data_IF_004922125780
#
_entry.id   IF_004922125780
#
_cell.length_a   1.000
_cell.length_b   1.000
_cell.length_c   1.000
_cell.angle_alpha   90.00
_cell.angle_beta   90.00
_cell.angle_gamma   90.00
#
_symmetry.space_group_name_H-M   'P 1'
#
loop_
_entity.id
_entity.type
_entity.pdbx_description
1 polymer ?
#
# COMPACT_ATOMS: atom_id res chain seq x y z
N UNK A 1 -20.68 -27.87 1.51
CA UNK A 1 -20.63 -26.40 1.87
C UNK A 1 -18.84 -26.10 1.91
N UNK A 2 -18.57 -24.92 0.64
CA UNK A 2 -17.24 -24.49 0.56
C UNK A 2 -17.55 -23.17 -0.10
N UNK A 3 -18.85 -22.15 0.28
CA UNK A 3 -18.97 -21.38 -0.71
C UNK A 3 -17.33 -20.19 -0.71
N UNK A 4 -17.06 -20.21 -1.84
CA UNK A 4 -15.91 -20.12 -2.45
C UNK A 4 -16.04 -18.23 -2.04
N UNK A 5 -14.53 -18.54 -1.19
CA UNK A 5 -14.58 -17.07 -0.74
C UNK A 5 -14.24 -15.45 -2.22
N UNK A 6 -15.51 -15.51 -2.95
CA UNK A 6 -15.27 -14.98 -4.24
C UNK A 6 -15.08 -13.44 -4.16
N UNK A 7 -13.80 -12.90 -4.30
CA UNK A 7 -13.91 -11.18 -4.45
C UNK A 7 -14.91 -11.26 -5.41
N UNK A 8 -15.64 -9.98 -4.81
CA UNK A 8 -16.81 -9.60 -5.64
C UNK A 8 -16.14 -9.03 -6.91
N UNK A 9 -16.52 -8.90 -7.93
CA UNK A 9 -16.14 -8.20 -9.81
C UNK A 9 -15.48 -7.19 -9.55
N UNK A 10 -14.80 -6.54 -9.60
CA UNK A 10 -14.18 -5.42 -9.62
C UNK A 10 -15.19 -4.28 -10.46
N UNK A 11 -15.30 -3.39 -9.72
CA UNK A 11 -16.45 -2.37 -10.30
C UNK A 11 -15.17 -0.93 -11.18
N UNK A 12 -16.21 -1.11 -12.11
CA UNK A 12 -15.16 -0.62 -13.59
C UNK A 12 -14.91 1.23 -12.88
N UNK A 13 -13.20 1.28 -12.61
CA UNK A 13 -12.74 2.74 -12.28
C UNK A 13 -13.06 3.43 -13.55
N UNK A 14 -13.94 4.44 -12.97
CA UNK A 14 -14.27 5.70 -14.50
C UNK A 14 -13.27 6.27 -14.56
N UNK A 15 -13.33 6.30 -15.77
CA UNK A 15 -12.61 7.71 -16.53
C UNK A 15 -11.81 8.92 -15.85
N UNK A 16 -12.67 9.64 -15.56
CA UNK A 16 -12.40 10.61 -14.53
C UNK A 16 -11.81 10.19 -13.14
N UNK A 17 -12.13 9.44 -11.99
CA UNK A 17 -10.94 8.48 -11.68
C UNK A 17 -9.50 8.47 -11.92
N UNK A 18 -9.77 7.88 -13.11
CA UNK A 18 -8.59 7.51 -13.89
C UNK A 18 -7.29 8.84 -13.88
N UNK A 19 -8.06 9.95 -14.28
CA UNK A 19 -7.43 10.93 -15.09
C UNK A 19 -6.72 11.50 -14.09
N UNK A 20 -7.89 12.10 -12.73
CA UNK A 20 -7.16 12.43 -11.37
C UNK A 20 -6.32 12.02 -10.65
N UNK A 21 -6.06 10.41 -10.65
CA UNK A 21 -5.04 9.88 -10.08
C UNK A 21 -3.74 9.57 -10.98
N UNK A 22 -3.42 9.92 -12.10
CA UNK A 22 -2.33 9.91 -13.27
C UNK A 22 -2.03 10.90 -13.04
N UNK A 23 -2.48 12.43 -12.69
CA UNK A 23 -2.02 13.80 -12.70
C UNK A 23 -1.07 13.64 -10.88
N UNK A 24 -1.40 12.99 -10.54
CA UNK A 24 -0.83 13.37 -9.16
C UNK A 24 0.78 12.88 -9.04
N UNK A 25 1.68 13.45 -8.54
CA UNK A 25 2.92 13.50 -8.76
C UNK A 25 3.39 12.29 -7.28
N UNK A 26 2.34 12.02 -6.27
CA UNK A 26 2.63 11.53 -4.99
C UNK A 26 1.92 9.82 -5.67
N UNK A 27 2.89 8.81 -4.86
CA UNK A 27 2.11 7.59 -5.37
C UNK A 27 0.68 7.09 -4.96
N UNK A 28 0.33 6.75 -6.00
CA UNK A 28 -1.34 6.18 -5.25
C UNK A 28 -1.63 4.63 -5.82
N UNK A 29 -1.83 4.00 -4.61
CA UNK A 29 -2.15 2.86 -4.82
C UNK A 29 -3.43 2.57 -4.22
N UNK A 30 -4.67 1.53 -4.76
CA UNK A 30 -6.01 1.16 -4.34
C UNK A 30 -6.13 -0.28 -3.66
N UNK A 31 -6.45 -1.12 -2.51
CA UNK A 31 -5.95 -2.21 -2.02
C UNK A 31 -7.66 -2.94 -1.74
N UNK A 32 -7.48 -4.05 -1.56
CA UNK A 32 -8.67 -4.84 -1.13
C UNK A 32 -7.88 -5.53 -0.13
N UNK A 33 -8.63 -5.18 1.47
CA UNK A 33 -7.80 -6.49 2.59
C UNK A 33 -8.65 -7.87 2.18
N UNK A 34 -7.65 -8.75 2.60
CA UNK A 34 -7.67 -10.17 2.74
C UNK A 34 -8.06 -11.04 4.21
N UNK A 35 -8.96 -11.47 4.66
CA UNK A 35 -9.23 -11.93 5.95
C UNK A 35 -9.28 -13.16 6.40
N UNK A 36 -8.51 -13.45 7.29
CA UNK A 36 -9.18 -15.17 7.98
C UNK A 36 -10.80 -15.25 8.25
N UNK A 37 -10.99 -16.56 8.45
CA UNK A 37 -12.23 -16.79 8.78
C UNK A 37 -12.87 -15.94 10.20
N UNK A 38 -11.85 -15.39 11.12
CA UNK A 38 -11.88 -14.57 12.30
C UNK A 38 -12.12 -13.02 11.89
N UNK A 39 -11.67 -12.91 10.22
CA UNK A 39 -11.64 -11.21 10.58
C UNK A 39 -10.10 -10.98 10.35
N UNK A 40 -9.09 -11.53 10.92
CA UNK A 40 -7.52 -11.14 10.94
C UNK A 40 -7.37 -10.88 9.49
N UNK A 41 -6.82 -9.54 9.32
CA UNK A 41 -5.89 -9.19 7.89
C UNK A 41 -4.67 -10.59 7.91
N UNK A 42 -5.07 -10.98 6.69
CA UNK A 42 -3.60 -11.86 6.04
C UNK A 42 -2.88 -11.48 4.95
N UNK A 43 -3.63 -10.64 3.97
CA UNK A 43 -2.61 -10.38 2.58
C UNK A 43 -3.46 -9.41 2.13
N UNK A 44 -3.12 -8.44 0.75
CA UNK A 44 -4.29 -7.51 0.05
C UNK A 44 -3.94 -7.72 -0.85
N UNK A 45 -4.95 -7.28 -1.95
CA UNK A 45 -4.54 -7.08 -3.55
C UNK A 45 -4.71 -6.29 -3.96
N UNK A 46 -4.11 -5.81 -4.73
CA UNK A 46 -4.15 -4.74 -5.69
C UNK A 46 -5.51 -4.02 -6.78
N UNK A 47 -5.63 -3.52 -5.88
CA UNK A 47 -7.40 -2.92 -7.21
C UNK A 47 -6.44 -2.01 -8.11
N UNK A 48 -5.57 -1.10 -7.85
CA UNK A 48 -5.58 0.28 -8.82
C UNK A 48 -4.29 0.88 -8.56
N UNK A 49 -3.35 1.22 -9.49
CA UNK A 49 -2.00 2.01 -8.87
C UNK A 49 -1.98 3.18 -10.21
N UNK A 50 -1.17 4.19 -9.86
CA UNK A 50 -1.17 5.58 -10.72
C UNK A 50 0.71 5.40 -11.19
N UNK A 51 1.29 6.12 -12.34
CA UNK A 51 2.36 6.05 -12.80
C UNK A 51 3.39 6.87 -11.74
N UNK A 52 3.31 7.30 -11.14
CA UNK A 52 4.13 7.66 -9.48
C UNK A 52 4.36 6.31 -8.42
N UNK A 53 3.26 5.57 -8.35
CA UNK A 53 3.44 4.17 -8.08
C UNK A 53 5.08 3.45 -8.65
N UNK A 54 4.81 3.59 -9.71
CA UNK A 54 5.41 2.31 -11.09
C UNK A 54 6.95 3.01 -10.67
N UNK A 55 6.63 4.47 -10.94
CA UNK A 55 7.77 5.37 -10.43
C UNK A 55 8.93 4.74 -9.26
N UNK A 56 8.17 5.13 -8.13
CA UNK A 56 8.61 5.10 -6.74
C UNK A 56 8.52 3.72 -6.49
N UNK A 57 8.17 2.52 -6.67
CA UNK A 57 8.39 1.31 -6.24
C UNK A 57 9.32 0.28 -6.94
N UNK A 58 8.97 0.60 -8.38
CA UNK A 58 9.83 -0.17 -9.39
C UNK A 58 8.71 -1.33 -10.44
N UNK A 59 7.54 -1.02 -9.41
CA UNK A 59 7.10 -2.41 -10.24
C UNK A 59 5.60 -1.65 -11.06
N UNK A 60 5.68 -2.92 -12.04
CA UNK A 60 4.38 -1.93 -13.41
C UNK A 60 2.97 -2.47 -12.76
N UNK A 61 1.93 -1.34 -13.34
CA UNK A 61 0.86 -1.39 -12.79
C UNK A 61 0.39 -3.13 -13.53
N UNK A 62 0.59 -3.38 -14.76
CA UNK A 62 0.20 -4.69 -15.09
C UNK A 62 0.92 -5.93 -14.35
N UNK A 63 1.90 -5.90 -13.80
CA UNK A 63 2.35 -6.56 -12.77
C UNK A 63 1.96 -6.65 -11.53
N UNK A 64 1.11 -5.45 -11.05
CA UNK A 64 0.26 -6.08 -9.67
C UNK A 64 -1.15 -5.99 -10.20
N UNK A 65 -1.58 -5.72 -10.67
CA UNK A 65 -3.08 -5.51 -10.50
C UNK A 65 -3.62 -6.80 -10.16
N UNK A 66 -4.49 -7.00 -9.32
CA UNK A 66 -5.01 -8.05 -8.88
C UNK A 66 -3.98 -9.42 -8.34
N UNK A 67 -3.04 -8.79 -8.03
CA UNK A 67 -2.41 -9.72 -7.45
C UNK A 67 -2.05 -9.40 -6.10
N UNK A 68 -1.72 -10.69 -5.16
CA UNK A 68 -1.64 -10.13 -3.72
C UNK A 68 -0.29 -9.49 -3.39
N UNK A 69 -0.01 -8.72 -2.44
CA UNK A 69 1.11 -8.69 -1.92
C UNK A 69 2.12 -8.98 -1.84
N UNK A 70 1.80 -10.04 -1.15
CA UNK A 70 2.77 -11.24 -1.03
C UNK A 70 3.17 -11.88 -2.00
N UNK A 71 2.74 -12.06 -3.03
CA UNK A 71 2.59 -12.07 -4.40
C UNK A 71 3.93 -11.59 -5.29
N UNK A 72 3.43 -10.36 -5.01
CA UNK A 72 4.37 -8.65 -5.83
C UNK A 72 5.48 -8.86 -4.96
N UNK A 73 5.32 -8.47 -3.67
CA UNK A 73 6.69 -8.00 -2.69
C UNK A 73 7.05 -9.37 -1.88
N UNK A 74 7.88 -10.59 -2.59
CA UNK A 74 7.66 -11.79 -1.46
C UNK A 74 8.79 -11.02 -0.10
N UNK A 75 8.05 -11.80 1.46
CA UNK A 75 8.52 -11.11 2.37
C UNK A 75 8.24 -10.21 3.11
N UNK A 76 7.34 -9.31 2.52
CA UNK A 76 6.79 -8.16 3.06
C UNK A 76 5.91 -8.36 4.45
N UNK A 77 5.33 -9.61 4.66
CA UNK A 77 4.83 -10.36 6.18
C UNK A 77 5.88 -10.60 7.05
N UNK A 78 7.05 -11.05 6.53
CA UNK A 78 7.92 -11.16 7.46
C UNK A 78 9.00 -9.81 8.30
N UNK A 79 8.51 -8.44 7.69
CA UNK A 79 9.56 -7.35 8.01
C UNK A 79 9.23 -6.49 9.77
N UNK A 80 10.11 -6.46 9.67
CA UNK A 80 9.87 -5.87 11.69
C UNK A 80 8.11 -4.76 11.14
N UNK A 81 8.04 -4.36 10.92
CA UNK A 81 6.73 -3.57 10.60
C UNK A 81 5.89 -4.61 9.23
N UNK A 82 4.99 -4.51 10.16
CA UNK A 82 3.50 -5.27 9.67
C UNK A 82 2.26 -4.52 8.92
N UNK A 83 2.85 -4.06 7.62
CA UNK A 83 2.15 -3.93 6.48
C UNK A 83 0.60 -4.30 6.74
N UNK A 84 0.45 -5.35 6.35
CA UNK A 84 -0.67 -6.08 6.20
C UNK A 84 -1.60 -5.75 7.28
N UNK A 85 -0.86 -5.60 8.90
CA UNK A 85 -1.44 -5.43 9.69
C UNK A 85 -2.23 -4.10 10.34
N UNK A 86 -1.19 -3.58 9.27
CA UNK A 86 -1.49 -1.31 9.46
C UNK A 86 -2.48 -1.37 8.50
N UNK A 87 -2.39 -1.99 7.52
CA UNK A 87 -3.23 -1.58 6.43
C UNK A 87 -4.97 -2.01 6.68
N UNK A 88 -5.34 -3.32 7.33
CA UNK A 88 -5.91 -4.13 7.48
C UNK A 88 -6.80 -3.20 8.73
N UNK A 89 -6.38 -2.88 9.64
CA UNK A 89 -6.80 -1.79 10.51
C UNK A 89 -7.66 -0.93 10.29
N UNK A 90 -6.96 -0.42 8.69
CA UNK A 90 -7.54 1.12 7.50
C UNK A 90 -8.48 0.69 7.29
N UNK A 91 -8.33 -0.46 6.87
CA UNK A 91 -9.20 -1.02 5.89
C UNK A 91 -10.75 -1.61 6.53
N UNK A 92 -10.72 -2.12 7.92
CA UNK A 92 -11.75 -2.63 8.88
C UNK A 92 -12.16 -1.77 9.62
N UNK A 93 -11.52 -1.11 10.25
CA UNK A 93 -11.83 0.35 10.73
C UNK A 93 -12.62 1.46 10.43
N UNK A 94 -11.93 2.21 9.03
CA UNK A 94 -12.48 3.13 8.86
C UNK A 94 -11.55 4.36 8.88
N UNK A 95 -10.94 4.36 10.38
CA UNK A 95 -9.97 5.24 10.59
C UNK A 95 -8.56 5.30 10.07
N UNK A 96 -8.50 7.10 9.11
CA UNK A 96 -7.46 7.06 8.57
C UNK A 96 -5.81 7.02 9.40
N UNK A 97 -4.87 6.54 9.07
CA UNK A 97 -3.53 6.61 9.79
C UNK A 97 -2.79 7.33 8.37
N UNK A 98 -1.44 7.98 9.21
CA UNK A 98 -0.39 8.21 8.53
C UNK A 98 1.29 8.19 9.18
N UNK A 99 2.18 7.56 8.52
CA UNK A 99 3.27 7.26 9.15
C UNK A 99 4.47 7.24 8.29
N UNK A 100 5.65 6.76 9.06
CA UNK A 100 6.98 6.86 8.45
C UNK A 100 7.32 5.79 8.21
N UNK A 101 8.12 5.21 7.47
CA UNK A 101 8.52 3.60 7.96
C UNK A 101 9.41 3.16 6.70
N UNK A 102 10.10 2.07 7.07
CA UNK A 102 11.30 1.32 5.98
C UNK A 102 10.15 0.62 5.48
N UNK A 103 10.78 0.38 4.36
CA UNK A 103 10.33 -1.44 3.56
C UNK A 103 11.32 -1.53 3.32
N UNK A 104 11.80 -2.94 3.73
CA UNK A 104 12.65 -3.93 3.80
C UNK A 104 13.05 -4.63 2.12
N UNK A 105 11.96 -4.79 2.05
CA UNK A 105 11.92 -5.47 0.49
C UNK A 105 11.93 -4.65 -0.49
N UNK A 106 11.59 -3.44 -0.41
CA UNK A 106 12.03 -1.86 -1.35
C UNK A 106 13.26 -1.56 -0.96
N UNK A 107 13.66 -1.59 0.07
CA UNK A 107 14.78 -0.75 0.17
C UNK A 107 14.85 0.78 0.21
N UNK A 108 13.92 1.38 1.19
CA UNK A 108 13.16 2.73 1.08
C UNK A 108 12.73 3.05 2.17
N UNK A 109 12.24 4.47 2.09
CA UNK A 109 11.68 4.73 3.36
C UNK A 109 10.51 5.75 2.67
N UNK A 110 9.41 5.11 3.20
CA UNK A 110 8.13 6.09 2.75
C UNK A 110 7.72 6.39 3.78
N UNK A 111 6.92 7.99 3.31
CA UNK A 111 6.06 8.68 3.73
C UNK A 111 4.49 8.34 3.78
N UNK A 112 3.73 7.74 4.53
CA UNK A 112 2.49 7.23 3.66
C UNK A 112 1.29 7.99 4.47
N UNK A 113 -0.40 8.05 3.77
CA UNK A 113 -0.90 8.27 4.18
C UNK A 113 -2.10 7.00 4.04
N UNK A 114 -2.69 6.48 4.63
CA UNK A 114 -3.64 5.65 4.50
C UNK A 114 -5.04 6.16 5.27
N UNK A 115 -5.80 5.45 3.94
CA UNK A 115 -7.87 5.75 4.26
C UNK A 115 -8.39 4.94 3.60
N UNK A 116 -9.48 5.06 4.08
CA UNK A 116 -10.42 3.46 3.59
C UNK A 116 -11.67 3.98 2.91
N UNK A 117 -11.59 4.03 1.72
CA UNK A 117 -12.90 4.79 0.94
C UNK A 117 -14.23 3.52 0.82
N UNK A 118 -14.16 2.23 1.01
CA UNK A 118 -15.09 1.52 1.43
C UNK A 118 -14.64 0.86 2.39
N UNK A 119 -15.58 0.01 3.29
CA UNK A 119 -15.34 -1.00 4.35
C UNK A 119 -14.68 -2.57 3.73
N UNK A 120 -13.61 -2.97 4.04
CA UNK A 120 -12.35 -3.71 3.55
C UNK A 120 -12.02 -3.22 2.05
N UNK A 121 -11.86 -1.92 2.04
CA UNK A 121 -10.70 -1.30 0.88
C UNK A 121 -10.10 -0.42 1.57
N UNK A 122 -8.74 -0.06 0.86
CA UNK A 122 -7.81 0.80 1.58
C UNK A 122 -6.75 1.51 0.48
N UNK A 123 -6.71 2.71 0.54
CA UNK A 123 -6.20 3.75 -0.40
C UNK A 123 -4.89 4.16 0.32
N UNK A 124 -3.61 3.98 0.15
CA UNK A 124 -2.18 4.45 -0.43
C UNK A 124 -1.77 5.81 -1.03
N UNK A 125 -1.55 7.08 -0.28
CA UNK A 125 -0.96 7.49 -1.02
C UNK A 125 0.33 8.06 -0.01
N UNK A 126 1.34 7.84 -1.01
CA UNK A 126 2.79 8.06 -0.38
C UNK A 126 4.10 8.40 -0.98
N UNK A 127 5.04 8.52 -0.27
CA UNK A 127 6.13 9.52 -1.24
C UNK A 127 7.56 8.83 -0.63
N UNK A 128 8.52 8.51 -0.82
CA UNK A 128 9.68 8.42 -0.98
C UNK A 128 10.30 9.50 -0.59
N UNK A 129 11.13 9.14 0.85
CA UNK A 129 11.38 10.24 2.04
C UNK A 129 13.27 9.26 2.43
N UNK A 130 13.89 8.63 1.15
CA UNK A 130 14.62 8.04 2.04
C UNK A 130 15.94 8.39 2.23
N UNK A 131 16.34 9.69 1.10
CA UNK A 131 17.39 10.94 1.08
C UNK A 131 16.62 11.69 1.89
N UNK A 132 15.85 12.28 2.33
CA UNK A 132 15.25 13.26 3.16
C UNK A 132 16.15 12.55 4.36
N UNK A 133 15.74 11.32 5.09
CA UNK A 133 16.19 10.40 6.35
C UNK A 133 17.86 9.85 6.20
N UNK A 134 18.17 9.89 5.18
CA UNK A 134 19.63 9.25 5.04
C UNK A 134 20.00 11.23 5.51
N UNK A 135 19.83 11.99 5.49
CA UNK A 135 20.86 13.12 5.13
C UNK A 135 20.49 13.87 6.77
N UNK A 136 19.66 14.05 7.32
CA UNK A 136 18.86 13.85 8.99
C UNK A 136 20.13 13.32 9.48
N UNK A 137 20.18 12.03 9.06
CA UNK A 137 21.05 11.29 9.95
C UNK A 137 22.52 11.35 10.11
N UNK A 138 22.77 11.74 8.72
CA UNK A 138 24.18 12.35 8.73
C UNK A 138 24.57 13.33 9.45
N UNK A 139 23.65 14.42 9.39
CA UNK A 139 24.04 15.37 10.53
C UNK A 139 23.63 15.66 11.93
N UNK A 140 22.85 14.82 12.22
CA UNK A 140 22.72 14.20 13.41
C UNK A 140 24.23 13.72 14.05
N UNK A 141 24.17 12.54 13.56
CA UNK A 141 26.13 12.36 13.51
C UNK A 141 27.74 13.19 13.26
N UNK A 142 27.09 14.16 12.41
CA UNK A 142 28.23 15.21 12.80
C UNK A 142 27.69 15.86 13.78
N UNK A 143 27.07 16.10 14.35
CA UNK A 143 26.80 17.20 15.98
C UNK A 143 27.44 16.68 17.14
N UNK A 144 27.76 14.96 16.93
CA UNK A 144 28.06 14.36 18.08
C UNK A 144 29.53 13.76 18.00
#
# INVERSE_FOLDING_TARGET
>A
MSEANTIPPFRSVTEEYLSLISGMVNAFAHHRIITDENGIPIDYVFLEVNEAFERMTGLSREEVLGKRVTEVLPGIDEEDFNWIKEYGKVALTGKRQTFEQYSEVLNRWYSVAAFSPLRGEFVTVFNEITDYVKNKQRLEDELQ
#
